data_IF_145818090037
#
_entry.id   IF_145818090037
#
_cell.length_a   1.000
_cell.length_b   1.000
_cell.length_c   1.000
_cell.angle_alpha   90.00
_cell.angle_beta   90.00
_cell.angle_gamma   90.00
#
_symmetry.space_group_name_H-M   'P 1'
#
loop_
_entity.id
_entity.type
_entity.pdbx_description
1 polymer ?
#
# COMPACT_ATOMS: atom_id res chain seq x y z
N UNK A 1 2.35 -10.34 29.30
CA UNK A 1 2.76 -10.88 28.18
C UNK A 1 2.43 -9.95 26.57
N UNK A 2 3.82 -9.54 26.20
CA UNK A 2 3.20 -8.56 25.25
C UNK A 2 3.82 -9.59 23.98
N UNK A 3 2.79 -9.56 23.41
CA UNK A 3 2.54 -10.65 22.15
C UNK A 3 3.49 -9.76 21.17
N UNK A 4 4.32 -10.72 20.27
CA UNK A 4 4.72 -10.01 19.10
C UNK A 4 3.95 -10.20 18.13
N UNK A 5 3.60 -8.96 17.21
CA UNK A 5 2.52 -9.20 16.29
C UNK A 5 3.47 -10.33 15.29
N UNK A 6 2.07 -11.23 14.50
CA UNK A 6 3.15 -12.77 13.65
C UNK A 6 3.46 -11.59 12.26
N UNK A 7 3.95 -11.97 11.07
CA UNK A 7 4.27 -11.69 10.16
C UNK A 7 3.08 -11.26 8.99
N UNK A 8 1.88 -11.88 9.26
CA UNK A 8 0.41 -11.35 8.85
C UNK A 8 0.00 -10.05 9.35
N UNK A 9 -0.10 -9.90 10.62
CA UNK A 9 -0.38 -8.90 10.97
C UNK A 9 0.41 -7.46 10.99
N UNK A 10 1.76 -7.89 10.73
CA UNK A 10 2.23 -6.68 10.56
C UNK A 10 2.45 -6.66 8.66
N UNK A 11 1.88 -7.44 7.65
CA UNK A 11 1.63 -7.26 6.50
C UNK A 11 0.38 -6.46 6.64
N UNK A 12 -0.72 -6.67 7.21
CA UNK A 12 -2.03 -6.19 6.77
C UNK A 12 -1.83 -4.50 8.01
N UNK A 13 -0.95 -4.64 8.57
CA UNK A 13 -0.70 -3.38 9.56
C UNK A 13 -0.19 -1.86 8.19
N UNK A 14 0.63 -2.99 7.44
CA UNK A 14 1.69 -1.82 6.36
C UNK A 14 0.95 -1.78 4.93
N UNK A 15 0.00 -2.50 4.72
CA UNK A 15 -0.92 -2.75 3.45
C UNK A 15 -1.75 -1.19 4.30
N UNK A 16 -2.17 -1.36 5.21
CA UNK A 16 -3.62 -0.18 5.83
C UNK A 16 -2.69 0.91 5.74
N UNK A 17 -1.71 1.30 6.14
CA UNK A 17 -1.05 2.29 5.47
C UNK A 17 -0.71 2.61 4.63
N UNK A 18 0.13 1.45 3.74
CA UNK A 18 -0.10 2.03 2.42
C UNK A 18 -1.49 2.62 1.77
N UNK A 19 -3.00 1.95 2.08
CA UNK A 19 -3.95 2.20 1.49
C UNK A 19 -4.20 3.67 1.53
N UNK A 20 -4.03 4.15 2.59
CA UNK A 20 -4.44 5.66 3.34
C UNK A 20 -3.03 6.67 2.42
N UNK A 21 -1.95 6.28 2.18
CA UNK A 21 -1.02 7.20 1.60
C UNK A 21 -1.12 6.83 -0.06
N UNK A 22 -1.49 6.08 -0.63
CA UNK A 22 -1.82 5.89 -2.18
C UNK A 22 -3.91 5.99 -2.35
N UNK A 23 -4.28 6.36 -1.48
CA UNK A 23 -5.70 7.00 -1.40
C UNK A 23 -5.60 8.19 -2.70
N UNK A 24 -5.77 8.05 -3.79
CA UNK A 24 -6.06 8.76 -4.65
C UNK A 24 -4.71 8.85 -5.77
N UNK A 25 -4.12 8.07 -5.58
CA UNK A 25 -2.98 7.31 -6.88
C UNK A 25 -3.15 5.72 -7.41
N UNK A 26 -3.73 5.33 -5.92
CA UNK A 26 -4.16 3.80 -6.79
C UNK A 26 -5.41 3.55 -5.94
N UNK A 27 -6.04 2.38 -6.79
CA UNK A 27 -7.60 2.20 -6.30
C UNK A 27 -7.79 1.02 -7.31
N UNK A 28 -8.74 -0.15 -6.53
CA UNK A 28 -9.46 -1.18 -6.90
C UNK A 28 -10.52 -1.41 -6.75
N UNK A 29 -11.58 -1.74 -8.01
CA UNK A 29 -12.43 -1.98 -8.51
C UNK A 29 -12.30 -3.42 -8.63
N UNK A 30 -13.47 -4.05 -7.61
CA UNK A 30 -13.22 -5.81 -7.73
C UNK A 30 -12.46 -6.20 -7.64
N UNK A 31 -11.47 -6.55 -9.22
CA UNK A 31 -10.48 -7.70 -9.15
C UNK A 31 -9.39 -6.71 -9.90
N UNK A 32 -9.90 -5.55 -10.79
CA UNK A 32 -9.55 -4.36 -11.14
C UNK A 32 -8.45 -3.60 -10.47
N UNK A 33 -6.91 -3.12 -11.21
CA UNK A 33 -6.58 -2.12 -10.26
C UNK A 33 -6.44 -0.98 -11.52
N UNK A 34 -6.37 -0.07 -10.83
CA UNK A 34 -5.90 1.25 -11.34
C UNK A 34 -4.76 2.69 -10.62
N UNK A 35 -4.60 2.60 -11.69
CA UNK A 35 -3.36 4.07 -11.33
C UNK A 35 -3.37 5.61 -11.56
N UNK A 36 -3.59 6.66 -10.77
CA UNK A 36 -3.61 7.64 -11.36
C UNK A 36 -2.72 8.06 -12.69
N UNK A 37 -3.07 8.48 -13.79
CA UNK A 37 -1.75 8.82 -14.26
C UNK A 37 -1.85 10.93 -14.09
N UNK A 38 -0.98 10.78 -13.74
CA UNK A 38 -0.49 12.38 -13.53
C UNK A 38 -0.12 13.33 -14.73
N UNK A 39 0.02 12.64 -16.06
CA UNK A 39 0.33 13.45 -17.10
C UNK A 39 -1.22 13.39 -18.05
N UNK A 40 -1.56 12.67 -17.91
CA UNK A 40 -2.99 12.46 -18.73
C UNK A 40 -4.45 12.45 -17.70
N UNK A 41 -4.22 13.29 -16.77
CA UNK A 41 -5.49 13.22 -15.88
C UNK A 41 -6.38 12.51 -15.34
N UNK A 42 -6.27 11.34 -15.80
CA UNK A 42 -7.01 10.12 -15.65
C UNK A 42 -6.63 8.61 -14.91
N UNK A 43 -7.33 7.96 -14.66
CA UNK A 43 -7.47 6.34 -13.81
C UNK A 43 -6.75 5.74 -15.70
N UNK A 44 -5.72 4.82 -15.22
CA UNK A 44 -5.37 4.29 -16.01
C UNK A 44 -5.34 2.94 -15.55
N UNK A 45 -6.15 2.00 -15.80
CA UNK A 45 -6.10 0.72 -15.51
C UNK A 45 -4.67 0.02 -16.07
N UNK A 46 -4.24 -0.67 -14.60
CA UNK A 46 -2.97 -1.71 -14.72
C UNK A 46 -3.01 -2.75 -14.37
N UNK A 47 -2.20 -3.93 -14.22
CA UNK A 47 -2.34 -4.90 -13.45
C UNK A 47 -1.13 -4.77 -12.40
N UNK A 48 -1.67 -6.33 -11.29
CA UNK A 48 -0.73 -6.16 -10.56
C UNK A 48 0.35 -6.84 -11.18
N UNK A 49 1.96 -6.21 -11.65
CA UNK A 49 2.52 -6.01 -12.31
C UNK A 49 3.47 -4.97 -11.67
N UNK A 50 4.23 -4.71 -12.82
CA UNK A 50 5.55 -3.58 -12.45
C UNK A 50 5.46 -2.38 -12.09
N UNK A 51 4.16 -2.17 -13.04
CA UNK A 51 3.60 -0.77 -12.44
C UNK A 51 3.20 -0.30 -10.87
N UNK A 52 2.16 -1.31 -10.50
CA UNK A 52 1.69 -0.90 -9.50
C UNK A 52 2.68 -1.72 -8.38
N UNK A 53 3.51 -2.26 -8.29
CA UNK A 53 4.41 -2.30 -7.78
C UNK A 53 5.51 -1.16 -7.54
N UNK A 54 6.21 -0.82 -8.53
CA UNK A 54 6.81 -0.22 -8.26
C UNK A 54 6.29 1.57 -7.53
N UNK A 55 5.23 1.61 -7.80
CA UNK A 55 4.03 3.18 -7.26
C UNK A 55 4.57 2.39 -5.99
N UNK A 56 4.02 1.27 -5.38
CA UNK A 56 4.07 0.82 -3.79
C UNK A 56 5.50 1.02 -3.48
N UNK A 57 6.37 0.33 -4.02
CA UNK A 57 8.00 0.45 -3.86
C UNK A 57 8.35 1.85 -3.66
N UNK A 58 7.91 3.16 -4.46
CA UNK A 58 8.16 4.49 -3.93
C UNK A 58 7.34 5.29 -3.15
N UNK A 59 6.59 4.44 -2.45
CA UNK A 59 5.60 4.63 -0.98
C UNK A 59 6.34 4.28 -0.27
N UNK A 60 7.06 2.91 -0.14
CA UNK A 60 7.71 2.27 0.76
C UNK A 60 8.64 3.28 1.29
N UNK A 61 9.53 3.42 0.03
CA UNK A 61 11.25 4.31 0.06
C UNK A 61 10.92 5.59 0.72
N UNK A 62 9.36 6.33 0.96
CA UNK A 62 9.46 7.47 1.32
C UNK A 62 8.86 6.98 2.44
N UNK A 63 8.26 6.01 3.20
CA UNK A 63 8.34 5.77 3.99
C UNK A 63 9.32 5.48 5.14
N UNK A 64 10.27 4.57 4.30
CA UNK A 64 11.46 4.68 5.31
C UNK A 64 12.22 5.49 5.42
N UNK A 65 12.59 7.01 4.23
CA UNK A 65 13.00 8.00 4.77
C UNK A 65 12.00 8.31 5.43
N UNK A 66 11.33 8.94 5.69
CA UNK A 66 10.32 9.62 6.95
C UNK A 66 11.24 9.37 8.19
N UNK A 67 11.02 7.84 8.23
CA UNK A 67 11.18 7.17 9.44
C UNK A 67 12.29 7.21 10.23
N UNK A 68 13.61 7.12 8.94
CA UNK A 68 14.74 7.67 9.63
C UNK A 68 15.14 9.25 9.84
N UNK A 69 14.07 10.13 9.15
CA UNK A 69 14.32 11.46 9.79
C UNK A 69 13.63 11.78 10.85
N UNK A 70 12.70 10.86 11.54
CA UNK A 70 11.89 10.82 12.86
C UNK A 70 12.95 9.71 13.47
N UNK A 71 14.37 9.71 13.31
CA UNK A 71 14.53 8.91 14.69
C UNK A 71 13.95 7.12 14.69
N UNK A 72 12.87 6.91 13.75
CA UNK A 72 12.07 5.42 13.90
C UNK A 72 12.70 4.24 13.29
N UNK A 73 14.21 3.88 13.84
CA UNK A 73 14.77 3.24 12.68
C UNK A 73 13.93 1.96 12.83
N UNK A 74 13.40 1.14 13.92
CA UNK A 74 12.65 -0.20 14.02
C UNK A 74 11.66 0.37 13.01
N UNK A 75 11.11 0.94 12.67
CA UNK A 75 10.13 1.14 11.50
C UNK A 75 10.58 1.29 10.43
N UNK A 76 11.85 1.93 9.93
CA UNK A 76 12.13 2.08 8.63
C UNK A 76 12.96 0.20 8.26
N UNK A 77 13.44 -0.20 9.25
CA UNK A 77 13.47 -1.65 9.11
C UNK A 77 12.58 -2.21 8.70
N UNK A 78 11.30 -2.40 9.28
CA UNK A 78 10.31 -3.31 9.03
C UNK A 78 9.47 -3.02 7.25
N UNK A 79 9.85 -1.90 6.97
CA UNK A 79 9.41 -1.16 5.79
C UNK A 79 10.17 -1.95 4.77
N UNK A 80 11.86 -1.93 4.94
CA UNK A 80 12.49 -2.57 4.00
C UNK A 80 12.58 -3.84 3.70
N UNK A 81 11.48 -4.75 3.57
CA UNK A 81 11.08 -5.85 3.89
C UNK A 81 10.15 -6.00 2.31
N UNK A 82 9.32 -4.59 1.94
CA UNK A 82 8.68 -4.13 0.78
C UNK A 82 9.18 -3.66 -0.13
N UNK A 83 10.57 -3.40 -0.34
CA UNK A 83 11.43 -2.76 -1.64
C UNK A 83 11.62 -3.67 -2.55
N UNK A 84 11.01 -5.23 -2.64
CA UNK A 84 11.82 -6.05 -3.50
C UNK A 84 10.07 -6.28 -3.84
N UNK A 85 9.92 -5.51 -5.75
CA UNK A 85 8.58 -5.70 -6.35
C UNK A 85 7.78 -6.94 -6.01
N UNK A 86 8.55 -7.90 -5.98
CA UNK A 86 7.68 -9.44 -6.34
C UNK A 86 7.05 -9.72 -5.03
N UNK A 87 7.75 -9.31 -3.92
CA UNK A 87 7.28 -9.56 -2.50
C UNK A 87 5.40 -8.55 -2.40
N UNK A 88 5.90 -7.69 -2.69
CA UNK A 88 4.45 -6.96 -2.55
C UNK A 88 3.20 -7.74 -3.20
N UNK A 89 3.52 -8.23 -4.34
CA UNK A 89 2.07 -8.82 -4.81
C UNK A 89 1.64 -10.15 -4.49
N UNK A 90 2.48 -10.69 -3.59
CA UNK A 90 2.08 -11.91 -2.58
C UNK A 90 1.70 -11.15 -1.63
N UNK A 91 2.67 -10.06 -0.59
CA UNK A 91 2.04 -10.32 0.30
C UNK A 91 1.31 -9.25 1.07
N UNK A 92 1.53 -7.97 0.13
CA UNK A 92 0.73 -6.39 0.29
C UNK A 92 -0.75 -6.41 -0.36
N UNK A 93 -0.13 -6.77 -1.78
CA UNK A 93 -1.69 -6.84 -2.77
C UNK A 93 -3.21 -7.86 -2.14
N UNK A 94 -3.11 -9.01 -1.52
CA UNK A 94 -4.15 -9.31 -0.96
C UNK A 94 -5.18 -8.61 0.21
N UNK A 95 -4.00 -7.78 1.25
CA UNK A 95 -4.65 -7.01 1.96
C UNK A 95 -5.12 -5.90 1.53
N UNK A 96 -4.44 -4.97 0.92
CA UNK A 96 -5.10 -3.65 0.06
C UNK A 96 -5.87 -3.65 -0.64
N UNK A 97 -5.87 -5.05 -1.51
CA UNK A 97 -7.37 -5.12 -2.33
C UNK A 97 -8.19 -5.44 -1.61
N UNK A 98 -8.38 -5.78 -0.28
CA UNK A 98 -9.66 -5.88 1.15
C UNK A 98 -9.51 -4.59 1.23
N UNK A 99 -8.67 -3.94 1.48
CA UNK A 99 -9.14 -2.72 2.41
C UNK A 99 -10.34 -2.05 1.45
N UNK A 100 -9.85 -1.76 0.02
CA UNK A 100 -9.92 -0.98 -0.73
C UNK A 100 -11.48 -1.38 -1.30
N UNK A 101 -11.76 -2.39 -1.07
CA UNK A 101 -12.99 -3.11 -1.18
C UNK A 101 -14.20 -2.76 -0.23
N UNK A 102 -13.69 -3.12 1.20
CA UNK A 102 -14.21 -2.30 2.46
C UNK A 102 -14.57 -0.90 2.54
N UNK A 103 -13.37 -0.27 1.69
CA UNK A 103 -13.36 1.24 1.79
C UNK A 103 -14.71 1.30 0.62
N UNK A 104 -14.76 1.15 -0.20
CA UNK A 104 -15.95 1.01 -1.05
C UNK A 104 -17.65 0.77 -0.93
N UNK A 105 -17.03 -0.57 0.06
CA UNK A 105 -18.57 -1.00 0.67
C UNK A 105 -19.19 -0.63 1.73
N UNK A 106 -17.98 0.64 2.23
CA UNK A 106 -18.75 1.84 2.95
C UNK A 106 -19.09 2.80 2.19
N UNK A 107 -21.06 3.74 2.15
CA UNK A 107 -21.64 4.29 1.77
C UNK A 107 -20.35 5.76 2.28
N UNK A 108 -19.98 6.17 1.00
CA UNK A 108 -19.64 7.61 1.00
C UNK A 108 -20.05 8.60 1.89
N UNK A 109 -19.76 8.42 3.19
CA UNK A 109 -19.74 9.38 3.92
C UNK A 109 -20.06 10.67 3.92
N UNK A 110 -21.10 11.51 3.71
CA UNK A 110 -21.30 13.00 3.41
C UNK A 110 -19.94 13.95 3.63
N UNK A 111 -19.84 14.53 2.83
CA UNK A 111 -18.83 15.79 2.92
C UNK A 111 -19.43 17.14 2.66
#
# INVERSE_FOLDING_TARGET
>A
MTRYATVQEQDQACAAILVRNLYGYVKCEGRRWYLWDDDNGGWKRTTVGYALCNRIVREVERLIVQAVMEDRYEDARDWCRYLDPTDIGTRLTPHMARIYRENQALPRGQG
#
